data_IF_169627193834
#
_entry.id   IF_169627193834
#
_cell.length_a   1.000
_cell.length_b   1.000
_cell.length_c   1.000
_cell.angle_alpha   90.00
_cell.angle_beta   90.00
_cell.angle_gamma   90.00
#
_symmetry.space_group_name_H-M   'P 1'
#
loop_
_entity.id
_entity.type
_entity.pdbx_description
1 polymer ?
#
# COMPACT_ATOMS: atom_id res chain seq x y z
N UNK A 1 -5.94 -11.17 -0.85
CA UNK A 1 -5.28 -11.57 -2.00
C UNK A 1 -4.17 -10.45 -3.12
N UNK A 2 -2.90 -10.67 -2.94
CA UNK A 2 -2.13 -9.87 -3.71
C UNK A 2 -2.00 -10.25 -5.34
N UNK A 3 -1.73 -8.78 -6.15
CA UNK A 3 -1.29 -8.84 -7.17
C UNK A 3 -0.26 -7.75 -7.40
N UNK A 4 1.14 -8.37 -8.01
CA UNK A 4 2.40 -7.59 -8.51
C UNK A 4 2.49 -7.30 -10.23
N UNK A 5 2.65 -6.11 -10.07
CA UNK A 5 2.89 -5.91 -11.58
C UNK A 5 4.22 -4.74 -11.19
N UNK A 6 5.29 -5.34 -11.82
CA UNK A 6 6.43 -4.49 -11.92
C UNK A 6 6.67 -4.02 -13.06
N UNK A 7 7.12 -2.82 -13.22
CA UNK A 7 7.20 -1.80 -14.28
C UNK A 7 8.67 -0.84 -13.60
N UNK A 8 9.77 -1.36 -14.42
CA UNK A 8 10.81 -0.87 -14.22
C UNK A 8 11.05 -1.18 -12.84
N UNK A 9 11.44 0.25 -11.91
CA UNK A 9 11.66 0.32 -10.66
C UNK A 9 10.22 0.70 -9.59
N UNK A 10 9.19 0.13 -10.44
CA UNK A 10 8.26 0.71 -9.93
C UNK A 10 7.15 -0.52 -9.78
N UNK A 11 6.35 -1.04 -8.93
CA UNK A 11 5.41 -1.83 -8.52
C UNK A 11 3.70 -1.14 -8.33
N UNK A 12 2.82 -1.72 -8.76
CA UNK A 12 1.73 -1.93 -8.03
C UNK A 12 0.98 -3.40 -7.64
N UNK A 13 0.51 -3.29 -6.16
CA UNK A 13 0.29 -4.17 -5.46
C UNK A 13 -1.17 -4.14 -4.83
N UNK A 14 -2.34 -4.89 -5.39
CA UNK A 14 -3.29 -5.19 -5.10
C UNK A 14 -4.02 -5.69 -3.97
N UNK A 15 -4.50 -5.17 -2.83
CA UNK A 15 -4.84 -5.82 -1.56
C UNK A 15 -5.79 -5.89 -1.33
N UNK A 16 -6.77 -7.16 -1.37
CA UNK A 16 -8.00 -7.27 -1.08
C UNK A 16 -8.02 -7.72 0.81
N UNK A 17 -9.45 -7.54 0.42
CA UNK A 17 -10.47 -7.75 1.98
C UNK A 17 -10.16 -6.97 3.04
N UNK A 18 -9.96 -7.60 3.93
CA UNK A 18 -9.28 -6.99 5.52
C UNK A 18 -7.89 -6.80 5.79
N UNK A 19 -7.52 -5.99 5.75
CA UNK A 19 -6.21 -5.84 6.36
C UNK A 19 -6.13 -5.32 8.56
N UNK A 20 -6.28 -6.36 8.88
CA UNK A 20 -6.85 -6.27 10.42
C UNK A 20 -5.51 -7.37 10.83
N UNK A 21 -6.08 -7.21 12.25
CA UNK A 21 -4.95 -8.03 13.21
C UNK A 21 -4.58 -9.38 12.50
N UNK A 22 -4.98 -10.21 12.42
CA UNK A 22 -4.85 -11.19 11.97
C UNK A 22 -4.70 -11.86 10.21
N UNK A 23 -4.94 -10.91 9.60
CA UNK A 23 -4.51 -10.85 8.30
C UNK A 23 -3.20 -9.82 8.53
N UNK A 24 -2.86 -9.02 9.12
CA UNK A 24 -1.26 -8.44 8.71
C UNK A 24 -0.19 -9.14 8.89
N UNK A 25 0.19 -10.17 9.41
CA UNK A 25 1.06 -10.60 9.45
C UNK A 25 1.74 -11.53 7.97
N UNK A 26 0.55 -11.86 7.29
CA UNK A 26 0.63 -13.01 6.03
C UNK A 26 0.53 -11.40 5.01
N UNK A 27 -0.20 -10.94 4.93
CA UNK A 27 0.17 -9.49 3.65
C UNK A 27 1.29 -8.62 4.13
N UNK A 28 2.23 -8.26 5.40
CA UNK A 28 3.41 -7.69 5.53
C UNK A 28 4.57 -8.98 5.10
N UNK A 29 4.41 -10.39 5.46
CA UNK A 29 5.44 -11.25 4.56
C UNK A 29 5.07 -11.00 3.28
N UNK A 30 4.00 -11.24 2.31
CA UNK A 30 4.24 -11.07 1.19
C UNK A 30 4.07 -9.57 0.47
N UNK A 31 4.56 -8.79 1.14
CA UNK A 31 4.60 -7.50 0.75
C UNK A 31 6.63 -7.52 0.72
N UNK A 32 6.88 -8.01 2.15
CA UNK A 32 8.41 -8.20 2.02
C UNK A 32 8.24 -8.79 0.75
N UNK A 33 8.05 -9.98 0.31
CA UNK A 33 8.79 -10.60 -0.68
C UNK A 33 8.80 -9.60 -1.96
N UNK A 34 7.56 -8.93 -2.04
CA UNK A 34 7.77 -7.78 -3.33
C UNK A 34 8.96 -7.08 -3.26
N UNK A 35 9.43 -6.35 -2.05
CA UNK A 35 10.34 -5.84 -1.76
C UNK A 35 11.83 -6.20 -1.30
N UNK A 36 12.27 -7.44 -1.93
CA UNK A 36 13.23 -8.28 -1.80
C UNK A 36 14.07 -7.89 -3.42
N UNK A 37 13.35 -7.62 -4.27
CA UNK A 37 13.71 -6.56 -5.44
C UNK A 37 14.36 -5.20 -5.00
N UNK A 38 15.59 -4.98 -4.47
CA UNK A 38 16.40 -4.43 -3.88
C UNK A 38 16.17 -3.07 -4.93
N UNK A 39 16.24 -3.07 -6.57
CA UNK A 39 16.15 -1.97 -6.99
C UNK A 39 14.46 -1.43 -7.18
N UNK A 40 13.52 -2.12 -6.59
CA UNK A 40 12.21 -1.36 -6.80
C UNK A 40 12.33 0.25 -5.60
N UNK A 41 12.10 0.93 -6.29
CA UNK A 41 11.75 2.39 -5.76
C UNK A 41 10.38 2.85 -5.46
N UNK A 42 9.66 2.52 -5.89
CA UNK A 42 8.43 3.02 -5.85
C UNK A 42 7.61 2.28 -5.61
N UNK A 43 6.32 1.66 -4.99
CA UNK A 43 5.33 0.85 -4.36
C UNK A 43 4.24 1.72 -4.29
N UNK A 44 3.29 1.20 -4.87
CA UNK A 44 1.94 1.56 -5.02
C UNK A 44 0.94 0.54 -4.81
N UNK A 45 0.12 0.60 -3.66
CA UNK A 45 -0.81 0.10 -3.01
C UNK A 45 -2.06 0.08 -3.76
N UNK A 46 -2.44 -0.55 -4.39
CA UNK A 46 -4.39 -0.29 -4.73
C UNK A 46 -4.98 -0.94 -4.11
N UNK A 47 -6.06 -0.01 -3.13
CA UNK A 47 -6.99 -0.45 -1.79
C UNK A 47 -8.08 -0.50 -2.52
N UNK A 48 -8.55 -0.43 -3.55
CA UNK A 48 -10.08 -0.44 -4.07
C UNK A 48 -11.00 -1.74 -3.66
N UNK A 49 -10.20 -3.20 -3.25
CA UNK A 49 -10.87 -4.42 -2.94
C UNK A 49 -10.48 -4.02 -1.25
N UNK A 50 -10.08 -3.93 -0.51
CA UNK A 50 -9.88 -3.70 1.17
C UNK A 50 -10.48 -2.72 1.39
N UNK A 51 -11.32 -3.46 1.95
CA UNK A 51 -12.70 -2.63 2.93
C UNK A 51 -12.65 -2.38 4.09
N UNK A 52 -11.92 -2.97 4.60
CA UNK A 52 -11.32 -2.40 6.39
C UNK A 52 -9.66 -2.98 6.87
N UNK A 53 -9.59 -1.92 7.48
CA UNK A 53 -7.91 -1.71 8.11
C UNK A 53 -7.94 -0.96 9.60
N UNK A 54 -7.22 -1.87 10.37
CA UNK A 54 -7.39 -0.96 11.51
C UNK A 54 -5.49 -0.53 11.76
N UNK A 55 -5.43 -0.71 13.14
CA UNK A 55 -3.81 0.09 13.56
C UNK A 55 -2.91 -0.96 12.84
N UNK A 56 -2.92 -2.43 13.23
CA UNK A 56 -2.19 -2.86 12.32
C UNK A 56 -1.66 -2.84 10.92
N UNK A 57 -2.55 -2.65 10.45
CA UNK A 57 -2.61 -2.48 9.17
C UNK A 57 -2.13 -0.82 8.62
N UNK A 58 -2.29 -0.18 9.56
CA UNK A 58 -1.03 1.15 9.73
C UNK A 58 0.18 0.64 9.54
N UNK A 59 0.71 -0.23 10.68
CA UNK A 59 1.69 -0.71 11.31
C UNK A 59 2.29 -1.37 10.14
N UNK A 60 2.09 -2.38 9.17
CA UNK A 60 2.47 -2.69 7.94
C UNK A 60 2.75 -2.17 6.69
N UNK A 61 1.85 -0.64 6.82
CA UNK A 61 2.27 0.29 5.56
C UNK A 61 3.90 1.36 5.99
N UNK A 62 3.44 1.19 7.17
CA UNK A 62 4.95 2.08 8.30
C UNK A 62 6.39 1.13 7.99
N UNK A 63 6.07 0.17 8.20
CA UNK A 63 6.85 -0.75 8.11
C UNK A 63 7.98 -0.86 6.59
N UNK A 64 6.79 -0.95 5.85
CA UNK A 64 7.22 -1.40 4.82
C UNK A 64 7.73 0.44 3.93
N UNK A 65 7.09 1.00 4.13
CA UNK A 65 7.66 2.60 3.89
C UNK A 65 9.07 2.87 4.62
N UNK A 66 9.59 2.37 5.71
CA UNK A 66 10.80 2.75 6.10
C UNK A 66 11.61 1.68 5.26
N UNK A 67 11.45 0.84 4.97
CA UNK A 67 12.38 -0.26 3.55
C UNK A 67 12.48 0.41 2.39
N UNK A 68 11.26 0.81 2.21
CA UNK A 68 12.15 2.15 0.93
C UNK A 68 12.03 3.15 1.16
N UNK A 69 12.14 3.59 2.09
CA UNK A 69 12.93 5.23 2.59
C UNK A 69 14.80 5.11 2.86
N UNK A 70 14.87 3.39 2.92
CA UNK A 70 16.42 3.11 3.38
C UNK A 70 16.69 3.32 1.92
N UNK A 71 16.37 2.76 1.03
CA UNK A 71 16.84 3.09 -0.41
C UNK A 71 16.66 3.75 -1.26
N UNK A 72 15.77 5.17 -0.65
CA UNK A 72 15.50 6.38 -1.72
C UNK A 72 14.34 6.39 -2.08
N UNK A 73 13.51 5.19 -1.69
CA UNK A 73 12.26 4.90 -1.90
C UNK A 73 10.75 5.82 -1.63
N UNK A 74 9.85 5.62 -2.45
CA UNK A 74 8.61 6.06 -2.22
C UNK A 74 7.40 5.32 -2.25
N UNK A 75 6.19 5.62 -1.14
CA UNK A 75 5.14 4.56 -1.47
C UNK A 75 3.86 5.61 -1.96
N UNK A 76 3.47 4.96 -2.22
CA UNK A 76 1.59 5.61 -3.06
C UNK A 76 0.45 5.03 -2.61
N UNK A 77 -0.54 5.41 -2.26
CA UNK A 77 -1.78 4.15 -2.13
C UNK A 77 -2.78 5.18 -3.22
N UNK A 78 -3.94 4.18 -3.50
CA UNK A 78 -4.60 4.36 -4.91
C UNK A 78 -6.16 3.69 -4.19
N UNK A 79 -7.22 4.81 -4.44
CA UNK A 79 -8.49 3.53 -4.50
C UNK A 79 -9.15 3.26 -3.00
N UNK A 80 -9.01 3.97 -2.41
CA UNK A 80 -8.77 4.02 -1.12
C UNK A 80 -10.63 3.88 -1.04
N UNK A 81 -11.34 2.98 -0.09
CA UNK A 81 -12.68 3.09 0.05
C UNK A 81 -12.75 4.08 1.62
N UNK A 82 -14.16 4.72 1.62
CA UNK A 82 -14.06 5.51 2.53
C UNK A 82 -13.40 5.67 4.21
N UNK A 83 -13.95 3.72 4.42
CA UNK A 83 -13.78 3.83 6.28
C UNK A 83 -11.96 3.57 6.34
N UNK A 84 -11.59 2.89 4.99
CA UNK A 84 -10.31 2.43 4.73
C UNK A 84 -8.95 4.00 4.59
N UNK A 85 -9.91 5.23 3.87
CA UNK A 85 -9.21 6.60 3.58
C UNK A 85 -9.38 7.33 5.22
N UNK A 86 -10.58 6.97 5.89
CA UNK A 86 -10.65 7.78 7.07
C UNK A 86 -9.90 7.32 7.74
N UNK A 87 -8.92 6.40 8.15
CA UNK A 87 -8.18 5.83 8.97
C UNK A 87 -7.07 6.58 8.82
N UNK A 88 -6.95 6.25 7.30
CA UNK A 88 -5.41 6.61 6.39
C UNK A 88 -5.77 7.87 6.76
N UNK A 89 -5.93 8.66 6.97
CA UNK A 89 -5.65 10.39 7.22
C UNK A 89 -5.89 10.79 8.84
N UNK A 90 -6.66 9.88 9.13
CA UNK A 90 -6.71 10.28 10.98
C UNK A 90 -5.43 9.55 11.09
N UNK A 91 -4.87 9.04 10.64
CA UNK A 91 -3.34 7.91 11.33
C UNK A 91 -2.23 8.82 10.66
N UNK A 92 -2.23 10.19 10.05
CA UNK A 92 -1.79 11.31 9.32
C UNK A 92 -0.95 10.62 8.71
N UNK A 93 -0.93 9.68 7.77
CA UNK A 93 -0.39 9.05 6.73
C UNK A 93 -0.20 9.61 5.59
N UNK A 94 -0.96 10.71 5.28
CA UNK A 94 -0.88 11.07 3.71
C UNK A 94 -0.07 12.35 3.98
N UNK A 95 1.04 12.27 5.06
CA UNK A 95 2.36 12.87 5.47
C UNK A 95 3.34 12.39 4.44
N UNK A 96 3.30 11.41 4.49
CA UNK A 96 4.42 10.51 4.03
C UNK A 96 3.69 9.22 3.04
N UNK A 97 3.37 8.94 3.06
CA UNK A 97 2.66 8.10 1.57
C UNK A 97 1.66 8.96 0.53
N UNK A 98 1.86 9.07 -0.68
CA UNK A 98 1.31 9.82 -1.32
C UNK A 98 -0.24 9.20 -1.74
N UNK A 99 -0.81 10.34 -2.39
CA UNK A 99 -2.84 9.52 -2.65
C UNK A 99 -2.29 9.97 -3.86
N UNK A 100 -2.48 8.91 -4.74
CA UNK A 100 -2.49 8.98 -6.30
C UNK A 100 -3.95 8.79 -6.81
N UNK A 101 -4.22 9.82 -7.84
CA UNK A 101 -5.43 10.22 -8.13
C UNK A 101 -5.45 8.78 -9.53
N UNK A 102 -6.41 8.01 -9.76
CA UNK A 102 -6.73 7.46 -11.05
C UNK A 102 -8.11 8.08 -11.54
N UNK A 103 -8.14 7.60 -13.00
CA UNK A 103 -9.35 7.64 -13.47
C UNK A 103 -9.75 6.25 -13.88
N UNK A 104 -10.20 5.75 -12.81
CA UNK A 104 -11.01 4.87 -12.81
C UNK A 104 -11.99 5.37 -13.92
N UNK A 105 -12.54 3.85 -14.33
CA UNK A 105 -13.73 3.22 -15.52
C UNK A 105 -13.41 4.72 -16.96
N UNK A 106 -12.42 4.49 -16.68
CA UNK A 106 -11.85 6.05 -17.99
C UNK A 106 -12.64 6.85 -18.04
N UNK A 107 -13.24 7.66 -17.67
CA UNK A 107 -13.83 8.55 -17.46
C UNK A 107 -13.23 9.57 -17.53
N UNK A 108 -12.98 10.04 -18.44
CA UNK A 108 -12.13 10.98 -18.31
C UNK A 108 -12.33 12.21 -18.42
#
# INVERSE_FOLDING_TARGET
MLQYKPLGRQATVVIAGELDHFAAPQIRRMLDDVLKDETLLHLTLDLENLTFMDSSGIGVLLGRLRILQSRGGTMSVMNMQPPVEKLFRLSGLQRVIGIEKTHKGGRL
#
